data_IF_480151825923
#
_entry.id   IF_480151825923
#
_cell.length_a   1.000
_cell.length_b   1.000
_cell.length_c   1.000
_cell.angle_alpha   90.00
_cell.angle_beta   90.00
_cell.angle_gamma   90.00
#
_symmetry.space_group_name_H-M   'P 1'
#
loop_
_entity.id
_entity.type
_entity.pdbx_description
1 polymer ?
#
# COMPACT_ATOMS: atom_id res chain seq x y z
N UNK A 1 24.01 11.57 17.02
CA UNK A 1 24.08 10.72 16.72
C UNK A 1 23.06 10.02 17.28
N UNK A 2 23.20 10.44 17.56
CA UNK A 2 22.78 9.40 17.83
C UNK A 2 21.92 10.63 16.48
N UNK A 3 22.68 10.16 17.37
CA UNK A 3 21.84 9.90 15.92
C UNK A 3 21.15 9.20 15.55
N UNK A 4 20.04 9.01 15.62
CA UNK A 4 19.13 7.66 15.04
C UNK A 4 18.61 8.57 13.83
N UNK A 5 19.04 7.92 12.89
CA UNK A 5 18.58 8.02 11.59
C UNK A 5 17.67 6.92 11.85
N UNK A 6 16.65 7.12 11.58
CA UNK A 6 15.45 6.06 11.12
C UNK A 6 15.17 5.48 10.10
N UNK A 7 15.69 4.58 9.56
CA UNK A 7 15.69 3.72 8.62
C UNK A 7 14.06 3.21 8.09
N UNK A 8 13.95 3.50 6.69
CA UNK A 8 12.44 3.54 6.09
C UNK A 8 12.60 2.32 5.00
N UNK A 9 11.77 1.64 5.00
CA UNK A 9 12.14 -0.15 3.97
C UNK A 9 10.73 0.47 3.04
N UNK A 10 10.86 0.57 1.62
CA UNK A 10 9.95 0.82 0.83
C UNK A 10 9.97 -0.30 0.16
N UNK A 11 9.18 -0.92 -0.04
CA UNK A 11 8.79 -2.15 -0.61
C UNK A 11 7.18 -2.46 -1.08
N UNK A 12 7.06 -3.92 -1.36
CA UNK A 12 5.75 -4.47 -2.11
C UNK A 12 5.44 -5.27 -1.14
N UNK A 13 6.58 -6.16 -0.67
CA UNK A 13 6.64 -7.12 0.36
C UNK A 13 6.58 -8.35 -0.52
N UNK A 14 6.96 -8.32 -1.93
CA UNK A 14 6.96 -9.71 -2.96
C UNK A 14 8.24 -10.31 -3.04
N UNK A 15 9.03 -10.16 -1.70
CA UNK A 15 10.32 -10.98 -1.81
C UNK A 15 10.33 -11.39 0.13
N UNK A 16 9.58 -12.58 -0.12
CA UNK A 16 9.99 -13.34 1.41
C UNK A 16 10.98 -13.86 1.69
N UNK A 17 12.03 -13.72 1.93
CA UNK A 17 13.39 -14.64 2.25
C UNK A 17 13.60 -14.05 3.28
N UNK A 18 14.78 -14.87 4.21
CA UNK A 18 15.39 -14.90 5.14
C UNK A 18 16.75 -13.69 5.00
N UNK A 19 16.97 -13.41 3.37
CA UNK A 19 17.68 -12.14 3.19
C UNK A 19 17.06 -11.27 3.59
N UNK A 20 15.60 -11.12 3.31
CA UNK A 20 14.54 -9.76 3.25
C UNK A 20 14.48 -9.69 5.07
N UNK A 21 14.18 -10.81 5.09
CA UNK A 21 13.97 -10.76 7.03
C UNK A 21 15.14 -10.28 8.32
N UNK A 22 16.26 -10.30 7.36
CA UNK A 22 17.79 -9.58 8.13
C UNK A 22 17.36 -8.34 7.90
N UNK A 23 16.86 -7.54 6.72
CA UNK A 23 16.67 -6.45 6.51
C UNK A 23 16.36 -5.55 7.42
N UNK A 24 14.69 -6.05 7.81
CA UNK A 24 14.06 -5.91 8.48
C UNK A 24 14.10 -4.92 10.01
N UNK A 25 15.68 -6.07 10.47
CA UNK A 25 15.85 -6.59 11.88
C UNK A 25 16.44 -4.86 11.89
N UNK A 26 16.87 -3.91 10.82
CA UNK A 26 17.38 -2.25 11.05
C UNK A 26 16.27 -1.41 10.66
N UNK A 27 15.05 -2.04 10.19
CA UNK A 27 14.32 -1.17 10.04
C UNK A 27 13.28 -0.14 10.94
N UNK A 28 13.24 0.82 11.04
CA UNK A 28 11.88 1.37 12.15
C UNK A 28 10.46 2.15 11.30
N UNK A 29 10.93 2.15 10.14
CA UNK A 29 9.34 2.22 9.48
C UNK A 29 9.16 1.56 8.19
N UNK A 30 8.50 0.56 7.71
CA UNK A 30 8.28 0.40 6.37
C UNK A 30 6.96 0.77 5.75
N UNK A 31 7.31 1.09 4.43
CA UNK A 31 6.40 1.63 3.30
C UNK A 31 6.44 0.74 2.87
N UNK A 32 5.02 -0.29 2.91
CA UNK A 32 4.39 -1.17 2.21
C UNK A 32 3.14 -0.74 0.97
N UNK A 33 3.62 -1.10 -0.09
CA UNK A 33 2.42 -1.04 -0.95
C UNK A 33 1.65 -2.30 -1.39
N UNK A 34 0.36 -1.85 -1.11
CA UNK A 34 -0.89 -2.91 -1.19
C UNK A 34 -1.14 -2.27 -2.42
N UNK A 35 -1.41 -3.24 -3.57
CA UNK A 35 -2.21 -2.91 -5.02
C UNK A 35 -3.63 -2.87 -4.76
N UNK A 36 -4.19 -4.54 -4.26
CA UNK A 36 -5.30 -4.71 -4.09
C UNK A 36 -5.27 -6.20 -3.08
N UNK A 37 -6.75 -6.33 -2.80
CA UNK A 37 -7.39 -7.87 -2.14
C UNK A 37 -7.60 -8.47 -3.09
N UNK A 38 -8.10 -7.86 -4.30
CA UNK A 38 -8.88 -8.80 -5.25
C UNK A 38 -7.92 -9.48 -5.75
N UNK A 39 -7.46 -10.77 -5.89
CA UNK A 39 -6.91 -11.63 -6.39
C UNK A 39 -6.80 -11.88 -7.72
N UNK A 40 -8.07 -11.41 -8.20
CA UNK A 40 -8.52 -11.18 -10.25
C UNK A 40 -7.27 -10.33 -10.46
N UNK A 41 -7.21 -9.20 -10.17
CA UNK A 41 -6.15 -8.08 -10.37
C UNK A 41 -5.02 -7.82 -9.73
N UNK A 42 -4.75 -8.04 -8.77
CA UNK A 42 -3.65 -8.11 -8.20
C UNK A 42 -2.24 -8.63 -8.91
N UNK A 43 -2.12 -9.24 -10.36
CA UNK A 43 -0.76 -9.71 -10.56
C UNK A 43 -1.00 -8.74 -11.87
N UNK A 44 -2.36 -8.21 -12.20
CA UNK A 44 -2.18 -7.04 -13.48
C UNK A 44 -1.35 -6.16 -13.10
N UNK A 45 -1.54 -5.99 -11.88
CA UNK A 45 -1.08 -3.82 -11.40
C UNK A 45 0.04 -4.32 -10.75
N UNK A 46 0.39 -5.36 -9.65
CA UNK A 46 1.79 -5.50 -9.04
C UNK A 46 2.83 -6.34 -10.28
N UNK A 47 2.31 -7.43 -11.05
CA UNK A 47 3.04 -9.03 -11.48
C UNK A 47 3.49 -9.68 -10.09
N UNK A 48 3.05 -9.22 -9.17
CA UNK A 48 3.66 -10.02 -7.82
C UNK A 48 2.26 -10.95 -7.02
N UNK A 49 2.36 -11.87 -6.21
CA UNK A 49 1.14 -12.47 -5.50
C UNK A 49 0.97 -11.81 -4.52
N UNK A 50 -0.39 -11.58 -4.16
CA UNK A 50 -1.13 -10.89 -3.25
C UNK A 50 -0.76 -11.28 -1.87
N UNK A 51 -0.49 -12.91 -2.03
CA UNK A 51 -0.06 -13.32 -0.25
C UNK A 51 1.51 -13.22 0.03
N UNK A 52 2.36 -12.87 -0.60
CA UNK A 52 3.85 -12.58 -0.60
C UNK A 52 3.50 -11.36 0.39
N UNK A 53 2.56 -10.35 0.02
CA UNK A 53 2.63 -9.14 0.58
C UNK A 53 2.14 -8.69 1.65
N UNK A 54 0.97 -9.78 1.88
CA UNK A 54 -0.22 -10.43 2.80
C UNK A 54 0.75 -11.00 4.24
N UNK A 55 1.65 -11.62 3.70
CA UNK A 55 2.65 -12.16 4.63
C UNK A 55 3.74 -11.60 5.75
N UNK A 56 4.13 -10.36 4.56
CA UNK A 56 4.96 -9.66 4.72
C UNK A 56 4.23 -8.16 5.61
N UNK A 57 3.54 -8.72 5.67
CA UNK A 57 2.48 -7.53 6.48
C UNK A 57 2.32 -8.31 8.13
N UNK A 58 1.84 -9.50 7.90
CA UNK A 58 2.03 -10.40 8.84
C UNK A 58 3.33 -10.60 9.93
N UNK A 59 4.65 -10.39 9.25
CA UNK A 59 6.22 -10.37 9.88
C UNK A 59 6.02 -9.44 10.18
N UNK A 60 5.36 -8.21 9.73
CA UNK A 60 5.90 -6.60 10.13
C UNK A 60 5.13 -6.72 11.66
N UNK A 61 3.71 -7.72 11.71
CA UNK A 61 3.02 -7.17 12.97
C UNK A 61 3.80 -8.02 13.95
N UNK A 62 4.43 -9.15 13.82
CA UNK A 62 5.10 -10.33 14.92
C UNK A 62 6.34 -9.95 15.16
N UNK A 63 6.72 -8.54 14.68
CA UNK A 63 7.69 -7.95 14.82
C UNK A 63 7.90 -6.67 15.30
N UNK A 64 6.38 -6.02 15.33
CA UNK A 64 6.27 -4.60 15.94
C UNK A 64 6.80 -3.70 15.30
N UNK A 65 6.75 -3.70 13.92
CA UNK A 65 7.11 -2.63 13.10
C UNK A 65 6.11 -1.60 12.51
N UNK A 66 6.69 -0.42 12.72
CA UNK A 66 5.93 0.44 12.58
C UNK A 66 5.74 0.26 10.87
N UNK A 67 4.47 0.60 10.77
CA UNK A 67 4.73 0.14 8.91
C UNK A 67 3.31 1.52 8.38
N UNK A 68 3.06 2.02 7.04
CA UNK A 68 2.83 2.99 6.55
C UNK A 68 2.21 2.46 5.09
N UNK A 69 0.83 2.21 5.26
CA UNK A 69 0.48 1.26 3.69
C UNK A 69 -0.09 2.76 2.54
N UNK A 70 0.66 2.14 1.56
CA UNK A 70 0.30 2.75 0.34
C UNK A 70 -0.55 2.26 -0.36
N UNK A 71 -1.28 2.62 -0.93
CA UNK A 71 -2.48 2.47 -1.74
C UNK A 71 -3.05 2.87 -3.34
N UNK A 72 -2.71 2.89 -4.46
CA UNK A 72 -3.15 3.52 -5.64
C UNK A 72 -4.64 3.24 -5.77
N UNK A 73 -5.19 4.55 -5.91
CA UNK A 73 -6.72 3.95 -6.37
C UNK A 73 -6.54 4.17 -7.92
N UNK A 74 -7.19 3.07 -8.44
CA UNK A 74 -7.22 3.35 -10.51
C UNK A 74 -8.46 3.33 -10.75
N UNK A 75 -8.70 3.92 -11.38
CA UNK A 75 -10.36 3.87 -11.56
C UNK A 75 -10.44 2.63 -12.89
N UNK A 76 -11.98 1.73 -12.32
CA UNK A 76 -11.82 0.72 -13.20
C UNK A 76 -11.34 -0.55 -12.91
N UNK A 77 -10.11 -0.27 -11.93
CA UNK A 77 -9.26 -1.67 -11.23
C UNK A 77 -9.47 -1.28 -9.64
N UNK A 78 -9.20 -0.29 -9.10
CA UNK A 78 -9.37 -0.45 -7.35
C UNK A 78 -10.23 0.59 -6.95
N UNK A 79 -10.66 1.29 -7.79
CA UNK A 79 -11.85 2.05 -7.75
C UNK A 79 -12.96 1.75 -7.42
N UNK A 80 -13.42 0.48 -6.26
CA UNK A 80 -14.56 -0.21 -6.30
C UNK A 80 -14.39 -0.04 -4.53
N UNK A 81 -15.92 0.23 -4.14
CA UNK A 81 -16.17 0.65 -2.98
C UNK A 81 -16.23 -0.74 -1.97
N UNK A 82 -16.74 -2.08 -2.66
CA UNK A 82 -16.28 -3.41 -1.55
C UNK A 82 -14.81 -3.26 -1.38
N UNK A 83 -14.07 -3.36 -2.74
CA UNK A 83 -12.74 -3.70 -2.18
C UNK A 83 -11.90 -2.52 -1.62
N UNK A 84 -12.44 -1.44 -1.95
CA UNK A 84 -11.59 -0.46 -0.42
C UNK A 84 -11.88 -0.27 1.08
N UNK A 85 -13.65 -0.80 1.13
CA UNK A 85 -14.15 -1.03 2.27
C UNK A 85 -12.94 -2.60 3.35
N UNK A 86 -13.04 -3.44 2.11
CA UNK A 86 -11.87 -4.66 2.69
C UNK A 86 -10.66 -4.46 3.24
N UNK A 87 -10.16 -3.74 2.07
CA UNK A 87 -8.61 -3.34 2.20
C UNK A 87 -8.75 -2.24 3.92
N UNK A 88 -9.69 -1.41 3.91
CA UNK A 88 -9.62 -0.43 4.57
C UNK A 88 -9.33 -1.49 5.77
N UNK A 89 -10.72 -2.25 6.16
CA UNK A 89 -10.90 -3.23 7.16
C UNK A 89 -9.34 -4.00 7.57
N UNK A 90 -9.18 -4.67 6.68
CA UNK A 90 -7.82 -5.91 7.07
C UNK A 90 -6.55 -5.29 7.45
N UNK A 91 -6.64 -3.87 6.95
CA UNK A 91 -5.20 -3.11 7.23
C UNK A 91 -5.39 -2.78 9.03
N UNK A 92 -6.72 -2.16 9.13
CA UNK A 92 -6.46 -1.50 10.49
C UNK A 92 -6.45 -2.22 11.37
N UNK A 93 -6.71 -3.65 11.34
CA UNK A 93 -6.77 -4.84 12.30
C UNK A 93 -5.51 -5.08 12.34
N UNK A 94 -4.17 -4.17 11.55
CA UNK A 94 -2.79 -4.37 11.95
C UNK A 94 -2.58 -3.24 13.30
N UNK A 95 -1.90 -3.73 14.52
CA UNK A 95 -1.65 -3.12 15.30
C UNK A 95 -0.38 -1.85 14.44
N UNK A 96 0.66 -2.14 13.83
CA UNK A 96 1.55 -1.90 13.59
C UNK A 96 1.44 -1.01 11.85
N UNK A 97 0.19 -1.11 11.45
CA UNK A 97 -0.30 -0.19 10.70
C UNK A 97 -0.83 1.68 11.36
N UNK A 98 0.15 2.42 11.07
CA UNK A 98 0.25 3.61 11.50
C UNK A 98 -0.73 4.84 10.75
N UNK A 99 -0.65 4.24 9.43
CA UNK A 99 -0.86 5.03 8.41
C UNK A 99 -1.13 4.64 7.25
N UNK A 100 -2.65 5.14 6.36
CA UNK A 100 -2.61 4.74 4.95
C UNK A 100 -2.35 5.93 4.56
N UNK A 101 -1.99 5.80 2.80
CA UNK A 101 -1.70 6.94 1.87
C UNK A 101 -2.74 6.50 1.00
N UNK A 102 -3.20 7.13 0.67
CA UNK A 102 -4.15 6.75 -0.54
C UNK A 102 -3.89 7.69 -1.50
N UNK A 103 -3.16 6.92 -2.88
CA UNK A 103 -2.97 7.57 -4.06
C UNK A 103 -3.58 7.70 -5.12
N UNK A 104 -3.64 9.17 -5.62
CA UNK A 104 -4.73 8.99 -7.22
C UNK A 104 -4.02 8.80 -8.07
N UNK A 105 -4.87 7.21 -8.83
CA UNK A 105 -3.99 7.49 -10.15
C UNK A 105 -4.14 8.48 -10.96
N UNK A 106 -2.86 8.91 -11.61
CA UNK A 106 -3.17 9.86 -12.72
C UNK A 106 -1.74 9.78 -13.81
N UNK A 107 -2.36 10.19 -14.92
CA UNK A 107 -0.86 10.12 -16.55
C UNK A 107 -0.09 10.94 -16.02
N UNK A 108 1.20 10.49 -15.52
CA UNK A 108 2.38 11.10 -15.33
C UNK A 108 3.38 10.08 -16.11
N UNK A 109 4.79 10.60 -15.53
CA UNK A 109 5.83 10.23 -15.98
C UNK A 109 5.89 8.81 -16.12
N UNK A 110 6.71 7.99 -16.87
CA UNK A 110 6.68 6.50 -16.60
C UNK A 110 7.64 6.10 -15.79
N UNK A 111 8.28 6.87 -14.85
CA UNK A 111 9.14 6.66 -14.08
C UNK A 111 8.51 6.08 -13.19
N UNK A 112 7.12 7.16 -12.28
CA UNK A 112 6.84 7.41 -11.41
C UNK A 112 5.47 6.00 -11.35
N UNK A 113 5.65 5.54 -12.59
CA UNK A 113 4.33 4.30 -12.12
C UNK A 113 5.39 3.07 -12.04
N UNK A 114 6.49 3.11 -12.66
CA UNK A 114 7.59 2.10 -12.24
C UNK A 114 7.52 1.98 -10.88
N UNK A 115 7.82 3.42 -10.15
CA UNK A 115 7.94 3.17 -8.52
C UNK A 115 6.23 2.68 -8.01
N UNK A 116 5.74 2.83 -8.29
CA UNK A 116 4.62 2.63 -7.66
C UNK A 116 3.99 0.73 -7.93
N UNK A 117 5.29 0.18 -9.18
CA UNK A 117 4.76 -1.16 -9.37
C UNK A 117 3.59 -1.30 -10.42
N UNK A 118 3.19 -0.02 -11.49
CA UNK A 118 2.10 -0.13 -12.55
C UNK A 118 2.83 -0.11 -13.64
N UNK A 119 2.05 -0.98 -14.54
CA UNK A 119 2.76 -0.76 -15.84
C UNK A 119 1.87 0.71 -16.58
N UNK A 120 3.13 1.24 -17.22
CA UNK A 120 2.34 2.35 -17.85
C UNK A 120 2.58 2.60 -19.04
N UNK A 121 1.49 3.56 -19.11
CA UNK A 121 0.25 4.19 -19.11
C UNK A 121 -0.77 3.34 -19.19
N UNK A 122 -1.21 2.75 -17.99
CA UNK A 122 -2.95 1.98 -17.87
C UNK A 122 -3.89 2.47 -18.90
N UNK A 123 -3.87 1.61 -20.09
CA UNK A 123 -4.28 2.27 -21.30
C UNK A 123 -5.73 2.62 -21.53
N UNK A 124 -6.57 3.88 -21.49
CA UNK A 124 -8.02 4.11 -21.47
C UNK A 124 -8.16 4.52 -20.24
N UNK A 125 -7.25 4.88 -19.39
CA UNK A 125 -7.85 4.97 -17.32
C UNK A 125 -7.27 6.28 -17.47
N UNK A 126 -8.91 6.80 -17.27
CA UNK A 126 -8.17 8.13 -16.69
C UNK A 126 -7.66 8.40 -15.02
N UNK A 127 -7.34 9.54 -14.83
CA UNK A 127 -7.19 10.17 -13.57
C UNK A 127 -8.54 10.05 -12.67
N UNK A 128 -7.97 9.58 -11.19
CA UNK A 128 -8.72 9.22 -10.25
C UNK A 128 -9.23 10.51 -9.81
N UNK A 129 -10.81 11.20 -9.87
CA UNK A 129 -11.47 12.11 -9.70
C UNK A 129 -11.13 12.45 -7.81
N UNK A 130 -11.36 14.00 -7.38
CA UNK A 130 -11.13 14.28 -6.48
C UNK A 130 -12.24 13.21 -5.47
N UNK A 131 -13.55 13.61 -6.15
CA UNK A 131 -14.56 12.95 -5.67
C UNK A 131 -14.44 11.64 -5.28
N UNK A 132 -13.69 10.64 -5.98
CA UNK A 132 -13.31 9.39 -5.82
C UNK A 132 -12.51 9.22 -4.84
N UNK A 133 -11.26 10.19 -4.69
CA UNK A 133 -10.54 10.01 -3.44
C UNK A 133 -11.04 10.37 -1.98
N UNK A 134 -11.79 11.01 -2.53
CA UNK A 134 -12.59 11.99 -0.99
C UNK A 134 -13.37 10.66 -0.23
N UNK A 135 -14.12 9.94 -1.66
CA UNK A 135 -14.92 8.99 -0.98
C UNK A 135 -13.96 7.67 -0.34
N UNK A 136 -12.92 7.56 -0.55
CA UNK A 136 -12.14 6.69 -0.48
C UNK A 136 -11.62 6.95 0.69
N UNK A 137 -11.43 8.45 1.33
CA UNK A 137 -10.51 8.48 2.08
C UNK A 137 -11.65 8.32 3.65
N UNK A 138 -12.89 9.08 2.89
CA UNK A 138 -13.95 8.79 4.15
C UNK A 138 -14.28 7.03 4.59
N UNK A 139 -14.14 6.65 3.63
CA UNK A 139 -14.35 4.75 3.57
C UNK A 139 -13.22 4.45 4.90
N UNK A 140 -11.89 5.06 4.25
CA UNK A 140 -10.93 4.70 5.49
C UNK A 140 -10.73 4.90 6.90
N UNK A 141 -11.35 6.43 7.05
CA UNK A 141 -11.33 6.99 8.15
C UNK A 141 -12.74 6.34 8.99
N UNK A 142 -13.00 5.56 8.80
CA UNK A 142 -14.45 4.95 9.22
C UNK A 142 -13.35 3.50 10.65
N UNK A 143 -12.36 3.19 10.25
CA UNK A 143 -11.29 2.76 10.79
C UNK A 143 -10.51 3.10 11.42
N UNK A 144 -9.91 3.94 10.63
CA UNK A 144 -8.53 4.63 11.47
C UNK A 144 -8.78 5.71 10.90
N UNK A 145 -9.20 6.65 12.13
CA UNK A 145 -9.44 7.99 11.32
C UNK A 145 -8.08 8.62 11.37
N UNK A 146 -6.82 8.33 11.61
CA UNK A 146 -5.83 8.87 11.37
C UNK A 146 -5.32 8.73 10.20
N UNK A 147 -5.64 7.58 9.29
CA UNK A 147 -5.47 7.43 7.95
C UNK A 147 -5.92 8.39 7.29
N UNK A 148 -6.91 9.52 7.45
CA UNK A 148 -6.93 10.56 6.93
C UNK A 148 -5.54 11.96 6.53
N UNK A 149 -4.94 11.71 8.00
CA UNK A 149 -3.87 13.04 8.28
C UNK A 149 -3.00 12.85 7.56
N UNK A 150 -2.85 13.75 6.70
CA UNK A 150 -1.21 13.95 5.90
C UNK A 150 -0.48 13.90 6.10
#
# INVERSE_FOLDING_TARGET
GDVYKRQALDTSGFVCTSKAWEVLDYADLVLLDIKTLNPDLHPLLAGVKQDNTLLFLDELERRGIDTWIRHVIVPGYTDNDEWLEALARYVSSYKVVRKVELLPYHTMGTYKYEQLGLDYPLKGVEPLSKERLDNAKAIFSRYKPENNKA
#
